data_IF_953486132462
#
_entry.id   IF_953486132462
#
_cell.length_a   1.000
_cell.length_b   1.000
_cell.length_c   1.000
_cell.angle_alpha   90.00
_cell.angle_beta   90.00
_cell.angle_gamma   90.00
#
_symmetry.space_group_name_H-M   'P 1'
#
loop_
_entity.id
_entity.type
_entity.pdbx_description
1 polymer ?
#
# COMPACT_ATOMS: atom_id res chain seq x y z
N UNK A 1 -12.01 -10.68 11.00
CA UNK A 1 -11.28 -9.83 10.39
C UNK A 1 -12.70 -9.10 9.72
N UNK A 2 -14.17 -9.67 9.48
CA UNK A 2 -14.93 -8.96 9.08
C UNK A 2 -15.58 -8.03 10.52
N UNK A 3 -15.57 -8.39 11.79
CA UNK A 3 -15.93 -7.61 12.51
C UNK A 3 -14.85 -6.67 13.15
N UNK A 4 -13.80 -6.55 12.75
CA UNK A 4 -12.74 -5.57 12.28
C UNK A 4 -13.13 -4.39 11.93
N UNK A 5 -13.66 -4.99 9.74
CA UNK A 5 -13.75 -4.00 9.19
C UNK A 5 -15.14 -3.39 9.58
N UNK A 6 -16.15 -3.54 10.11
CA UNK A 6 -17.55 -3.19 10.64
C UNK A 6 -17.25 -2.02 11.73
N UNK A 7 -16.29 -2.21 12.51
CA UNK A 7 -15.69 -1.20 13.52
C UNK A 7 -14.68 0.10 12.91
N UNK A 8 -13.67 -0.42 11.66
CA UNK A 8 -13.20 0.59 11.29
C UNK A 8 -14.09 1.36 10.66
N UNK A 9 -15.12 1.05 9.88
CA UNK A 9 -16.33 2.27 9.22
C UNK A 9 -16.56 3.43 10.17
N UNK A 10 -16.77 2.32 11.29
CA UNK A 10 -17.42 3.88 12.43
C UNK A 10 -15.99 4.83 12.93
N UNK A 11 -14.75 4.44 12.71
CA UNK A 11 -14.22 4.86 13.15
C UNK A 11 -13.83 5.91 11.66
N UNK A 12 -13.43 5.57 10.83
CA UNK A 12 -13.25 6.37 9.25
C UNK A 12 -14.25 6.80 9.32
N UNK A 13 -15.83 6.64 9.52
CA UNK A 13 -16.77 7.78 9.48
C UNK A 13 -16.05 9.06 10.47
N UNK A 14 -15.79 8.56 11.56
CA UNK A 14 -15.89 9.79 12.39
C UNK A 14 -14.36 10.84 12.49
N UNK A 15 -13.70 10.59 11.30
CA UNK A 15 -12.68 10.27 11.55
C UNK A 15 -11.89 11.41 9.46
N UNK A 16 -12.95 10.65 8.79
CA UNK A 16 -13.66 11.41 7.60
C UNK A 16 -12.16 10.96 6.76
N UNK A 17 -12.27 9.28 7.07
CA UNK A 17 -11.07 8.80 6.42
C UNK A 17 -11.44 8.31 5.01
N UNK A 18 -10.69 8.10 4.10
CA UNK A 18 -10.93 7.68 2.62
C UNK A 18 -10.99 6.02 2.12
N UNK A 19 -9.26 6.25 3.17
CA UNK A 19 -8.41 4.71 2.73
C UNK A 19 -8.09 3.61 4.07
N UNK A 20 -8.19 2.13 4.56
CA UNK A 20 -7.59 1.80 5.16
C UNK A 20 -6.54 0.38 5.05
N UNK A 21 -5.50 1.18 5.28
CA UNK A 21 -4.45 0.30 5.11
C UNK A 21 -5.17 -1.50 5.77
N UNK A 22 -5.05 -2.80 4.48
CA UNK A 22 -4.70 -4.27 5.03
C UNK A 22 -3.85 -4.70 4.55
N UNK A 23 -3.31 -5.50 5.45
CA UNK A 23 -1.71 -6.69 5.34
C UNK A 23 -2.90 -7.89 5.69
N UNK A 24 -2.77 -8.99 4.77
CA UNK A 24 -4.16 -10.26 4.60
C UNK A 24 -2.69 -11.08 5.45
N UNK A 25 -1.72 -10.76 6.99
CA UNK A 25 -1.02 -11.29 7.94
C UNK A 25 0.20 -12.46 7.22
N UNK A 26 0.03 -13.24 7.96
CA UNK A 26 1.58 -14.17 7.56
C UNK A 26 1.00 -15.43 6.80
N UNK A 27 2.02 -15.91 5.92
CA UNK A 27 1.89 -17.07 5.02
C UNK A 27 2.21 -18.36 6.16
N UNK A 28 0.78 -18.87 5.38
CA UNK A 28 1.00 -20.47 6.75
C UNK A 28 2.04 -21.50 5.44
N UNK A 29 3.03 -22.17 5.98
CA UNK A 29 3.83 -22.69 5.33
C UNK A 29 2.73 -24.63 5.03
N UNK A 30 2.37 -24.75 5.76
CA UNK A 30 1.78 -26.10 5.90
C UNK A 30 0.50 -26.02 4.87
N UNK A 31 0.01 -24.78 4.42
CA UNK A 31 -0.88 -24.74 3.68
C UNK A 31 -0.69 -24.45 2.06
N UNK A 32 -1.52 -25.09 0.93
CA UNK A 32 -0.70 -24.73 -0.37
C UNK A 32 -1.01 -23.07 -0.67
N UNK A 33 -0.35 -22.17 -1.18
CA UNK A 33 -0.13 -20.85 -1.59
C UNK A 33 -1.58 -20.40 -2.51
N UNK A 34 -2.07 -21.45 -3.35
CA UNK A 34 -3.12 -21.46 -4.04
C UNK A 34 -4.61 -21.02 -3.07
N UNK A 35 -4.57 -21.77 -2.18
CA UNK A 35 -5.94 -22.01 -1.66
C UNK A 35 -5.86 -21.13 -0.01
N UNK A 36 -4.64 -20.21 -0.05
CA UNK A 36 -4.46 -19.13 0.70
C UNK A 36 -5.12 -18.26 0.08
N UNK A 37 -4.42 -17.85 -1.27
CA UNK A 37 -5.08 -16.54 -1.97
C UNK A 37 -6.12 -16.72 -2.15
N UNK A 38 -6.97 -18.14 -2.60
CA UNK A 38 -8.41 -18.13 -2.58
C UNK A 38 -9.06 -17.38 -1.22
N UNK A 39 -8.58 -18.11 -0.19
CA UNK A 39 -9.24 -17.43 0.96
C UNK A 39 -9.14 -15.87 1.47
N UNK A 40 -7.81 -15.33 1.12
CA UNK A 40 -8.04 -13.87 0.72
C UNK A 40 -9.00 -12.82 0.11
N UNK A 41 -9.41 -13.64 -1.59
CA UNK A 41 -9.91 -12.96 -2.01
C UNK A 41 -10.94 -12.80 -1.44
N UNK A 42 -12.05 -14.07 -1.38
CA UNK A 42 -13.31 -14.05 -0.87
C UNK A 42 -13.15 -13.55 0.80
N UNK A 43 -11.89 -13.20 1.81
CA UNK A 43 -12.36 -12.57 2.86
C UNK A 43 -12.60 -10.66 2.19
N UNK A 44 -11.71 -10.64 1.04
CA UNK A 44 -11.95 -9.37 0.39
C UNK A 44 -13.12 -9.21 -0.11
N UNK A 45 -13.74 -9.55 -0.67
CA UNK A 45 -14.70 -9.77 -1.11
C UNK A 45 -15.97 -9.41 -0.15
N UNK A 46 -15.86 -10.36 0.67
CA UNK A 46 -17.21 -9.82 1.33
C UNK A 46 -16.55 -8.42 2.40
N UNK A 47 -15.34 -8.23 2.66
CA UNK A 47 -15.36 -7.09 3.35
C UNK A 47 -15.57 -5.60 2.21
N UNK A 48 -15.19 -5.98 0.74
CA UNK A 48 -15.92 -5.17 -0.16
C UNK A 48 -17.13 -4.44 0.16
N UNK A 49 -17.87 -5.68 -0.25
CA UNK A 49 -19.32 -5.74 0.43
C UNK A 49 -19.78 -4.83 1.42
N UNK A 50 -18.82 -4.32 2.67
CA UNK A 50 -19.56 -3.60 3.57
C UNK A 50 -18.93 -2.03 3.48
N UNK A 51 -17.84 -2.22 2.50
CA UNK A 51 -17.40 -0.69 2.39
C UNK A 51 -17.72 -0.09 1.83
N UNK A 52 -18.31 -0.54 0.34
CA UNK A 52 -18.64 0.08 -0.64
C UNK A 52 -20.07 1.28 -0.52
N UNK A 53 -20.64 0.78 0.24
CA UNK A 53 -21.49 2.02 0.54
C UNK A 53 -21.69 2.79 1.22
N UNK A 54 -20.29 2.98 2.29
CA UNK A 54 -19.68 3.99 2.54
C UNK A 54 -18.53 5.38 1.68
N UNK A 55 -18.20 4.38 0.22
CA UNK A 55 -16.94 4.93 0.02
C UNK A 55 -15.77 4.55 0.16
N UNK A 56 -15.55 3.76 1.04
CA UNK A 56 -14.41 3.55 1.72
C UNK A 56 -13.48 2.16 0.75
N UNK A 57 -12.15 2.93 0.72
CA UNK A 57 -11.47 1.65 0.16
C UNK A 57 -10.86 0.78 1.08
N UNK A 58 -9.99 -0.07 1.14
CA UNK A 58 -9.13 -0.80 2.12
C UNK A 58 -8.16 -0.94 0.29
N UNK A 59 -7.16 -0.70 1.37
CA UNK A 59 -5.51 -0.18 0.31
C UNK A 59 -5.01 -1.90 0.90
N UNK A 60 -4.42 -2.80 -0.18
CA UNK A 60 -3.71 -4.03 0.57
C UNK A 60 -2.24 -3.25 0.05
N UNK A 61 -1.41 -3.96 1.23
CA UNK A 61 0.18 -2.99 1.09
C UNK A 61 0.99 -4.09 1.11
N UNK A 62 1.38 -4.70 0.13
CA UNK A 62 2.46 -5.49 -0.15
C UNK A 62 3.98 -5.36 1.06
N UNK A 63 4.42 -5.68 1.33
CA UNK A 63 5.38 -5.39 2.33
C UNK A 63 6.71 -6.46 2.37
N UNK A 64 7.72 -5.46 2.08
CA UNK A 64 9.28 -6.08 1.90
C UNK A 64 9.32 -7.21 3.19
N UNK A 65 10.32 -8.45 2.28
CA UNK A 65 10.43 -9.65 3.52
C UNK A 65 11.61 -9.23 4.51
N UNK A 66 12.63 -8.54 4.13
CA UNK A 66 13.34 -7.85 5.45
C UNK A 66 12.85 -7.60 6.34
N UNK A 67 12.12 -6.15 6.31
CA UNK A 67 11.29 -5.79 7.79
C UNK A 67 10.39 -6.55 8.63
N UNK A 68 9.70 -7.22 7.59
CA UNK A 68 8.22 -8.21 7.91
C UNK A 68 8.44 -9.55 7.15
N UNK A 69 9.20 -10.34 7.94
CA UNK A 69 9.78 -11.83 7.36
C UNK A 69 8.15 -12.81 7.50
N UNK A 70 7.89 -12.86 6.79
CA UNK A 70 7.06 -14.35 6.31
C UNK A 70 5.44 -14.42 6.18
N UNK A 71 5.08 -12.72 5.87
CA UNK A 71 3.85 -12.17 5.08
C UNK A 71 3.58 -12.97 3.97
N UNK A 72 2.53 -12.76 4.33
CA UNK A 72 1.39 -13.45 2.61
C UNK A 72 1.77 -12.92 1.59
N UNK A 73 1.46 -11.19 1.62
CA UNK A 73 1.31 -10.40 0.55
C UNK A 73 3.05 -9.45 0.64
N UNK A 74 3.89 -9.36 -0.42
CA UNK A 74 4.62 -8.83 -0.45
C UNK A 74 5.42 -8.26 -1.66
N UNK A 75 4.71 -8.83 -2.39
CA UNK A 75 4.95 -8.29 -4.35
C UNK A 75 3.91 -7.30 -4.70
N UNK A 76 4.46 -5.96 -5.95
CA UNK A 76 3.16 -5.68 -6.37
C UNK A 76 2.31 -6.41 -7.35
N UNK A 77 2.54 -7.47 -8.05
CA UNK A 77 1.98 -8.53 -9.25
C UNK A 77 1.19 -9.14 -8.58
N UNK A 78 1.45 -9.96 -7.46
CA UNK A 78 0.57 -10.72 -6.09
C UNK A 78 -0.70 -9.93 -5.76
N UNK A 79 -0.19 -8.37 -5.27
CA UNK A 79 -1.84 -7.43 -4.83
C UNK A 79 -2.31 -7.22 -6.13
N UNK A 80 -2.03 -6.90 -6.94
CA UNK A 80 -2.46 -6.63 -8.21
C UNK A 80 -3.45 -7.60 -8.77
N UNK A 81 -2.90 -8.66 -9.09
CA UNK A 81 -3.87 -10.19 -9.70
C UNK A 81 -4.81 -10.74 -8.58
N UNK A 82 -4.57 -10.02 -6.45
CA UNK A 82 -5.99 -10.32 -5.91
C UNK A 82 -6.80 -9.15 -5.78
N UNK A 83 -6.50 -7.96 -6.35
CA UNK A 83 -7.35 -6.48 -6.67
C UNK A 83 -8.26 -6.57 -7.95
N UNK A 84 -7.62 -7.60 -8.64
CA UNK A 84 -8.45 -8.56 -10.29
C UNK A 84 -9.11 -9.55 -9.84
N UNK A 85 -8.89 -10.15 -8.64
CA UNK A 85 -9.77 -11.23 -8.56
C UNK A 85 -11.03 -10.99 -8.04
N UNK A 86 -10.54 -9.88 -6.44
CA UNK A 86 -11.63 -9.62 -5.88
C UNK A 86 -12.47 -8.30 -6.82
N UNK A 87 -12.43 -7.37 -8.15
CA UNK A 87 -13.00 -7.00 -8.82
C UNK A 87 -14.33 -5.93 -8.19
N UNK A 88 -13.54 -4.90 -7.25
CA UNK A 88 -14.28 -4.21 -6.68
C UNK A 88 -13.43 -2.62 -6.48
N UNK A 89 -14.04 -1.36 -6.24
CA UNK A 89 -13.69 -0.44 -6.56
C UNK A 89 -13.24 -0.15 -4.90
N UNK A 90 -13.97 -0.76 -3.61
CA UNK A 90 -13.16 -0.70 -2.77
C UNK A 90 -12.38 -1.63 -2.34
N UNK A 91 -11.30 -2.14 -3.07
CA UNK A 91 -10.10 -2.91 -2.94
C UNK A 91 -9.09 -2.79 -3.81
N UNK A 92 -8.46 -2.26 -3.64
CA UNK A 92 -7.09 -1.53 -4.36
C UNK A 92 -5.78 -1.73 -3.82
N UNK A 93 -4.92 -1.17 -4.33
CA UNK A 93 -3.18 -1.27 -3.89
C UNK A 93 -3.20 -0.06 -3.22
N UNK A 94 -2.19 0.18 -1.93
CA UNK A 94 -1.33 0.85 -1.19
C UNK A 94 0.11 0.80 -1.92
N UNK A 95 0.61 1.49 -3.20
CA UNK A 95 1.66 1.18 -3.07
C UNK A 95 3.08 1.61 -2.62
N UNK A 96 3.34 1.33 -1.54
CA UNK A 96 4.40 1.87 -0.47
C UNK A 96 6.02 1.45 -1.53
N UNK A 97 6.55 2.48 -1.83
CA UNK A 97 7.78 3.02 -2.80
C UNK A 97 8.89 2.23 -2.02
N UNK A 98 9.08 2.53 -0.57
CA UNK A 98 10.11 2.00 -0.04
C UNK A 98 10.06 0.48 0.59
N UNK A 99 9.02 0.09 0.36
CA UNK A 99 8.83 -1.30 0.71
C UNK A 99 9.40 -2.05 -0.79
N UNK A 100 8.50 -1.16 -1.70
CA UNK A 100 8.98 -2.26 -3.18
C UNK A 100 10.26 -1.94 -3.70
N UNK A 101 10.94 -0.53 -3.63
CA UNK A 101 12.16 -0.98 -3.75
C UNK A 101 12.86 -2.14 -3.28
N UNK A 102 13.07 -2.08 -1.97
CA UNK A 102 13.79 -3.15 -1.36
C UNK A 102 13.02 -4.67 -1.78
N UNK A 103 11.92 -5.29 -1.96
CA UNK A 103 11.38 -6.38 -2.23
C UNK A 103 11.97 -6.59 -4.01
N UNK A 104 11.42 -5.51 -4.58
CA UNK A 104 11.53 -5.99 -6.68
C UNK A 104 12.42 -5.07 -7.06
N UNK A 105 12.51 -3.45 -6.58
CA UNK A 105 12.97 -2.50 -7.57
C UNK A 105 12.31 -2.28 -8.46
N UNK A 106 12.80 -2.10 -9.83
CA UNK A 106 12.20 -1.47 -10.81
C UNK A 106 10.74 -1.53 -10.67
N UNK A 107 10.59 -0.15 -9.89
CA UNK A 107 10.04 0.71 -9.14
C UNK A 107 9.09 1.48 -10.37
N UNK A 108 9.03 1.97 -11.10
CA UNK A 108 8.30 2.83 -12.53
C UNK A 108 7.80 1.66 -13.64
N UNK A 109 8.24 0.55 -13.88
CA UNK A 109 7.56 -0.38 -14.91
C UNK A 109 6.82 -0.86 -13.90
N UNK A 110 7.00 -1.10 -12.75
CA UNK A 110 6.07 -1.95 -11.58
C UNK A 110 4.71 -1.16 -11.19
N UNK A 111 4.86 0.23 -10.84
CA UNK A 111 3.92 1.24 -10.64
C UNK A 111 2.90 1.40 -12.36
N UNK A 112 3.60 0.98 -13.55
CA UNK A 112 2.92 0.81 -14.34
C UNK A 112 1.95 -0.22 -14.88
N UNK A 113 2.34 -1.08 -14.39
CA UNK A 113 1.69 -2.55 -14.81
C UNK A 113 0.52 -2.51 -13.83
N UNK A 114 0.87 -1.93 -12.29
CA UNK A 114 -0.63 -1.88 -11.46
C UNK A 114 -1.66 -0.55 -11.68
N UNK A 115 -1.41 0.10 -12.24
CA UNK A 115 -1.31 1.27 -12.04
C UNK A 115 -3.45 1.36 -12.01
N UNK A 116 -4.02 0.76 -12.86
CA UNK A 116 -5.16 0.38 -13.03
C UNK A 116 -6.13 0.01 -11.28
N UNK A 117 -4.95 -0.33 -10.09
CA UNK A 117 -5.72 -0.94 -9.19
C UNK A 117 -4.47 -0.15 -8.16
N UNK A 118 -4.24 0.86 -8.48
CA UNK A 118 -3.23 1.52 -7.43
C UNK A 118 -4.07 2.59 -7.03
N UNK A 119 -4.46 2.84 -5.20
CA UNK A 119 -5.66 3.83 -5.38
C UNK A 119 -4.59 4.98 -3.84
N UNK A 120 -3.80 4.15 -3.48
CA UNK A 120 -2.78 5.07 -2.57
C UNK A 120 -0.85 4.86 -2.55
N UNK A 121 -0.39 5.91 -2.94
CA UNK A 121 1.35 5.74 -2.58
C UNK A 121 1.76 6.23 -1.53
N UNK A 122 3.07 4.78 -0.59
CA UNK A 122 4.04 5.67 0.56
C UNK A 122 4.59 6.11 -0.02
N UNK A 123 5.72 7.18 0.62
CA UNK A 123 6.63 7.27 0.37
C UNK A 123 7.79 7.74 1.61
N UNK A 124 9.01 6.87 1.60
CA UNK A 124 9.91 6.79 2.29
C UNK A 124 11.07 6.18 1.37
N UNK A 125 12.18 6.95 1.59
CA UNK A 125 13.88 6.34 1.23
C UNK A 125 14.28 5.09 1.24
N UNK A 126 15.28 4.52 0.39
CA UNK A 126 16.22 3.80 1.11
C UNK A 126 17.18 3.91 0.67
N UNK A 127 18.42 3.97 1.64
CA UNK A 127 17.80 2.72 2.74
C UNK A 127 17.53 3.75 4.06
N UNK A 128 16.58 3.53 5.16
CA UNK A 128 16.95 4.30 6.83
C UNK A 128 15.24 4.56 5.87
N UNK A 129 14.46 4.44 5.51
CA UNK A 129 13.13 4.87 5.69
C UNK A 129 12.81 6.15 6.11
N UNK A 130 13.62 7.24 5.26
CA UNK A 130 13.51 8.70 5.95
C UNK A 130 12.96 9.56 4.46
N UNK A 131 13.40 11.27 4.86
CA UNK A 131 12.39 11.55 3.10
C UNK A 131 12.89 11.34 2.44
N UNK A 132 12.50 11.85 1.47
CA UNK A 132 13.25 11.84 -0.45
C UNK A 132 14.40 12.58 0.00
N UNK A 133 14.92 12.26 -1.31
CA UNK A 133 16.56 12.32 -1.17
C UNK A 133 17.69 12.06 -0.50
N UNK A 134 17.40 11.37 0.49
CA UNK A 134 18.42 11.22 1.60
C UNK A 134 18.80 9.56 1.26
N UNK A 135 18.31 8.75 -0.08
CA UNK A 135 18.71 7.54 0.26
C UNK A 135 18.78 7.15 -1.64
N UNK A 136 18.56 6.22 -1.76
CA UNK A 136 18.74 6.01 -3.38
C UNK A 136 17.84 5.60 -4.23
N UNK A 137 16.44 6.21 -4.36
CA UNK A 137 15.39 5.98 -4.48
C UNK A 137 15.41 7.32 -5.51
N UNK A 138 15.30 7.48 -6.85
CA UNK A 138 15.18 8.56 -7.52
C UNK A 138 13.68 9.22 -7.79
N UNK A 139 13.42 10.01 -6.71
CA UNK A 139 12.02 10.23 -6.47
C UNK A 139 11.69 11.67 -7.33
N UNK A 140 12.28 12.22 -8.00
CA UNK A 140 12.19 13.28 -9.12
C UNK A 140 11.52 12.14 -10.31
N UNK A 141 12.09 11.30 -10.29
CA UNK A 141 11.62 10.50 -11.91
C UNK A 141 10.10 9.67 -11.50
N UNK A 142 10.50 9.41 -10.33
CA UNK A 142 8.87 8.62 -10.04
C UNK A 142 7.44 9.49 -9.96
N UNK A 143 7.89 10.89 -9.14
CA UNK A 143 6.72 12.11 -9.01
C UNK A 143 6.11 12.11 -10.76
N UNK A 144 7.54 12.79 -11.43
CA UNK A 144 7.26 12.83 -12.58
C UNK A 144 6.37 11.55 -13.53
N UNK A 145 7.12 10.54 -13.29
CA UNK A 145 5.74 9.49 -13.78
C UNK A 145 4.95 9.41 -13.14
N UNK A 146 4.39 9.18 -11.82
CA UNK A 146 3.17 9.49 -11.28
C UNK A 146 1.91 10.33 -12.17
N UNK A 147 2.64 12.07 -11.63
CA UNK A 147 2.05 12.76 -12.70
C UNK A 147 1.92 12.76 -14.24
N UNK A 148 2.60 12.25 -14.87
CA UNK A 148 1.72 11.94 -16.32
C UNK A 148 1.28 11.22 -16.58
N UNK A 149 0.42 10.13 -15.24
CA UNK A 149 -0.39 9.39 -15.45
C UNK A 149 -1.72 9.85 -15.09
N UNK A 150 -1.57 11.47 -14.70
CA UNK A 150 -2.87 11.87 -14.26
C UNK A 150 -3.64 11.51 -12.74
N UNK A 151 -2.42 11.10 -12.13
CA UNK A 151 -2.72 10.68 -10.73
C UNK A 151 -3.17 11.74 -9.91
N UNK A 152 -4.57 11.79 -9.34
CA UNK A 152 -4.55 12.92 -8.52
C UNK A 152 -5.20 12.55 -6.40
N UNK A 153 -4.47 11.13 -6.44
CA UNK A 153 -5.21 10.87 -5.16
C UNK A 153 -3.66 11.47 -4.74
N UNK A 154 -3.33 10.67 -3.38
CA UNK A 154 -2.98 11.06 -2.22
C UNK A 154 -1.22 10.60 -1.59
N UNK A 155 -0.34 10.93 -2.32
CA UNK A 155 1.64 10.86 -1.54
C UNK A 155 1.59 10.50 -0.22
N UNK A 156 1.24 9.94 0.16
CA UNK A 156 1.39 9.58 2.04
C UNK A 156 3.02 9.28 2.24
N UNK A 157 3.17 10.08 3.63
CA UNK A 157 4.70 10.16 4.04
C UNK A 157 4.69 9.76 5.06
N UNK A 158 5.34 8.32 4.95
CA UNK A 158 5.60 7.36 5.92
C UNK A 158 7.15 7.02 5.93
N UNK A 159 7.57 8.15 6.56
CA UNK A 159 9.00 7.87 7.06
C UNK A 159 9.73 8.58 8.37
N UNK A 160 10.92 8.08 8.46
CA UNK A 160 11.07 9.12 9.75
C UNK A 160 11.79 10.15 9.12
N UNK A 161 12.50 11.16 9.84
CA UNK A 161 13.48 11.87 9.50
C UNK A 161 15.06 11.74 9.60
N UNK A 162 15.62 11.72 8.53
CA UNK A 162 17.16 12.45 8.63
C UNK A 162 17.28 13.18 9.48
N UNK A 163 16.85 14.31 9.31
CA UNK A 163 17.40 15.45 10.57
C UNK A 163 16.44 14.98 12.03
N UNK A 164 16.85 15.24 12.94
CA UNK A 164 15.73 14.77 14.23
C UNK A 164 15.71 16.48 15.38
N UNK A 165 13.98 16.33 15.23
CA UNK A 165 13.30 17.64 15.86
C UNK A 165 12.86 18.36 14.83
N UNK A 166 12.78 20.18 14.93
CA UNK A 166 11.90 20.80 14.67
C UNK A 166 12.19 21.09 13.56
N UNK A 167 13.93 20.89 13.19
CA UNK A 167 14.56 21.73 12.10
C UNK A 167 15.03 20.54 10.93
N UNK A 168 14.58 19.24 10.86
CA UNK A 168 13.93 18.38 10.62
C UNK A 168 12.46 17.87 9.89
N UNK A 169 11.50 18.72 10.67
CA UNK A 169 10.17 18.86 10.05
C UNK A 169 9.81 20.00 9.42
N UNK A 170 10.67 20.89 9.32
CA UNK A 170 10.81 22.01 8.81
C UNK A 170 11.78 21.50 7.28
N UNK A 171 12.48 20.91 7.60
CA UNK A 171 13.37 20.57 5.95
C UNK A 171 12.58 19.71 5.37
N UNK A 172 11.57 19.01 5.43
CA UNK A 172 10.82 17.77 4.61
C UNK A 172 9.41 19.04 4.26
N UNK A 173 9.00 19.78 4.73
CA UNK A 173 8.41 20.73 4.28
C UNK A 173 8.99 22.16 3.05
N UNK A 174 9.97 22.10 3.27
CA UNK A 174 11.09 23.21 2.17
C UNK A 174 11.15 22.73 1.52
#
# INVERSE_FOLDING_TARGET
FLKQIKKSIEVAKRINARWMTVVPGHLDLRKKLSYQTANVVESLKLASDLLEPHGLIMVLEPLNFRDHPGLFLTESPQAYEICKAVNSPSCKILFDIYHQQIQEGNLIPNIDKCWEEIAYFQIGDNPGRNEPTTGEINYSNIFKFIYSKGYEGVLGMEHGNSIKGIEGEKAVID
#
